data_IF_132023006067
#
_entry.id   IF_132023006067
#
_cell.length_a   1.000
_cell.length_b   1.000
_cell.length_c   1.000
_cell.angle_alpha   90.00
_cell.angle_beta   90.00
_cell.angle_gamma   90.00
#
_symmetry.space_group_name_H-M   'P 1'
#
loop_
_entity.id
_entity.type
_entity.pdbx_description
1 polymer ?
#
# COMPACT_ATOMS: atom_id res chain seq x y z
N UNK A 1 -14.02 42.13 4.42
CA UNK A 1 -14.33 41.24 4.00
C UNK A 1 -13.48 40.02 3.38
N UNK A 2 -12.39 39.54 3.92
CA UNK A 2 -10.90 38.55 3.99
C UNK A 2 -11.66 37.55 2.69
N UNK A 3 -10.96 37.31 1.85
CA UNK A 3 -11.38 35.84 1.07
C UNK A 3 -9.63 35.45 0.34
N UNK A 4 -9.03 34.54 1.01
CA UNK A 4 -7.37 34.06 1.50
C UNK A 4 -6.97 33.42 0.14
N UNK A 5 -6.09 34.24 0.19
CA UNK A 5 -5.08 33.35 -1.62
C UNK A 5 -3.99 32.02 -0.95
N UNK A 6 -4.81 31.03 -1.68
CA UNK A 6 -3.80 29.58 -1.07
C UNK A 6 -2.67 29.69 -1.73
N UNK A 7 -1.54 29.74 -0.55
CA UNK A 7 0.01 29.66 -0.37
C UNK A 7 0.77 29.11 -1.19
N UNK A 8 0.35 27.86 -2.21
CA UNK A 8 0.80 27.04 -2.54
C UNK A 8 2.15 27.21 -3.78
N UNK A 9 1.80 28.11 -4.37
CA UNK A 9 2.71 28.34 -5.65
C UNK A 9 4.22 28.94 -5.22
N UNK A 10 4.80 29.10 -4.27
CA UNK A 10 5.44 29.71 -3.89
C UNK A 10 6.84 28.10 -3.63
N UNK A 11 6.46 27.06 -3.33
CA UNK A 11 7.53 26.16 -3.11
C UNK A 11 8.12 25.36 -4.00
N UNK A 12 8.01 25.88 -5.50
CA UNK A 12 8.28 24.82 -6.79
C UNK A 12 9.91 24.77 -6.75
N UNK A 13 11.09 24.41 -6.07
CA UNK A 13 12.58 24.64 -6.65
C UNK A 13 12.49 24.52 -7.56
N UNK A 14 13.68 24.97 -8.53
CA UNK A 14 14.36 24.62 -9.63
C UNK A 14 14.16 23.70 -10.29
N UNK A 15 13.64 23.46 -11.24
CA UNK A 15 13.52 22.04 -12.61
C UNK A 15 14.84 22.58 -13.27
N UNK A 16 16.07 21.58 -12.80
CA UNK A 16 17.39 20.99 -12.95
C UNK A 16 16.80 20.96 -14.70
N UNK A 17 17.45 21.37 -15.71
CA UNK A 17 17.28 21.03 -16.87
C UNK A 17 18.63 19.46 -17.18
N UNK A 18 18.04 18.55 -17.12
CA UNK A 18 19.12 17.39 -17.45
C UNK A 18 19.17 17.25 -19.07
N UNK A 19 20.30 17.08 -19.23
CA UNK A 19 20.49 17.31 -20.99
C UNK A 19 19.94 16.21 -21.60
N UNK A 20 19.80 16.22 -22.87
CA UNK A 20 19.24 14.85 -23.32
C UNK A 20 20.64 13.75 -23.67
N UNK A 21 20.07 12.64 -23.36
CA UNK A 21 20.53 11.25 -23.78
C UNK A 21 19.69 10.24 -23.01
N UNK A 22 18.33 10.08 -23.51
CA UNK A 22 17.91 8.83 -23.45
C UNK A 22 16.81 9.05 -23.70
N UNK A 23 16.42 8.55 -25.00
CA UNK A 23 15.05 8.50 -25.69
C UNK A 23 14.22 7.21 -24.92
N UNK A 24 13.67 7.35 -23.69
CA UNK A 24 12.63 6.80 -23.60
C UNK A 24 11.42 6.70 -23.70
N UNK A 25 10.85 5.40 -24.70
CA UNK A 25 9.61 5.91 -24.97
C UNK A 25 8.25 6.56 -24.15
N UNK A 26 7.25 6.77 -25.32
CA UNK A 26 6.00 7.05 -24.25
C UNK A 26 5.83 6.50 -22.78
N UNK A 27 6.33 6.86 -21.85
CA UNK A 27 5.25 7.06 -20.25
C UNK A 27 5.68 5.89 -19.44
N UNK A 28 6.80 5.69 -19.22
CA UNK A 28 7.45 4.76 -18.63
C UNK A 28 7.84 5.91 -17.06
N UNK A 29 7.45 6.23 -15.86
CA UNK A 29 7.76 6.39 -15.23
C UNK A 29 9.06 6.56 -14.68
N UNK A 30 9.82 7.42 -14.47
CA UNK A 30 11.40 7.64 -13.80
C UNK A 30 10.63 6.97 -12.47
N UNK A 31 11.23 5.74 -11.76
CA UNK A 31 11.04 4.89 -10.98
C UNK A 31 11.97 5.39 -9.34
N UNK A 32 11.68 6.45 -9.43
CA UNK A 32 12.57 7.48 -8.65
C UNK A 32 12.44 6.44 -7.21
N UNK A 33 13.50 6.32 -5.55
CA UNK A 33 13.69 5.93 -4.57
C UNK A 33 12.03 6.12 -4.03
N UNK A 34 11.20 6.94 -3.83
CA UNK A 34 9.67 7.00 -3.78
C UNK A 34 9.03 5.95 -3.69
N UNK A 35 9.31 5.07 -4.84
CA UNK A 35 8.96 3.93 -5.20
C UNK A 35 9.26 2.79 -4.40
N UNK A 36 10.14 3.21 -3.40
CA UNK A 36 10.61 2.67 -2.65
C UNK A 36 9.52 1.87 -1.69
N UNK A 37 8.24 1.70 -2.40
CA UNK A 37 7.65 0.27 -2.15
C UNK A 37 7.93 0.01 -0.53
N UNK A 38 7.23 -0.16 0.54
CA UNK A 38 6.96 0.22 2.03
C UNK A 38 7.26 -1.39 1.81
N UNK A 39 8.17 -1.71 2.77
CA UNK A 39 7.89 -3.30 2.94
C UNK A 39 7.09 -3.93 4.13
N UNK A 40 5.44 -4.61 3.12
CA UNK A 40 4.18 -4.72 4.29
C UNK A 40 4.81 -6.15 5.07
N UNK A 41 6.07 -6.91 4.89
CA UNK A 41 6.43 -8.27 5.42
C UNK A 41 6.34 -7.93 7.33
N UNK A 42 6.71 -6.96 7.78
CA UNK A 42 6.75 -6.57 9.28
C UNK A 42 5.40 -5.76 9.32
N UNK A 43 4.10 -5.97 8.74
CA UNK A 43 3.35 -5.19 9.88
C UNK A 43 2.88 -6.15 10.70
N UNK A 44 2.19 -5.04 11.39
CA UNK A 44 1.35 -6.04 12.44
C UNK A 44 0.14 -6.99 12.59
N UNK A 45 -0.03 -8.00 13.16
CA UNK A 45 -1.07 -9.00 13.54
C UNK A 45 -2.04 -8.22 14.28
N UNK A 46 -3.17 -8.23 13.20
CA UNK A 46 -4.48 -7.15 13.93
C UNK A 46 -5.30 -8.43 14.46
N UNK A 47 -7.14 -8.61 14.09
CA UNK A 47 -7.96 -9.56 14.26
C UNK A 47 -8.81 -9.20 12.27
N UNK A 48 -8.68 -10.78 12.01
CA UNK A 48 -9.33 -10.55 10.75
C UNK A 48 -10.47 -11.30 10.74
N UNK A 49 -11.93 -10.72 9.82
CA UNK A 49 -13.15 -11.01 10.10
C UNK A 49 -13.37 -11.35 8.99
N UNK A 50 -14.62 -12.11 8.72
CA UNK A 50 -15.15 -12.66 7.44
C UNK A 50 -16.65 -12.00 7.61
N UNK A 51 -16.52 -10.81 6.39
CA UNK A 51 -17.91 -10.35 6.43
C UNK A 51 -18.55 -11.31 5.68
N UNK A 52 -18.57 -12.12 4.93
CA UNK A 52 -19.77 -13.29 4.92
C UNK A 52 -20.32 -14.14 5.90
N UNK A 53 -19.28 -14.65 6.66
CA UNK A 53 -20.03 -16.02 7.26
C UNK A 53 -19.71 -15.47 8.84
N UNK A 54 -18.98 -14.12 9.09
CA UNK A 54 -18.94 -13.85 10.55
C UNK A 54 -17.57 -14.71 10.99
N UNK A 55 -16.98 -15.49 11.00
CA UNK A 55 -15.82 -15.85 11.33
C UNK A 55 -14.86 -15.23 11.63
N UNK A 56 -14.22 -15.44 12.45
CA UNK A 56 -13.03 -14.09 13.07
C UNK A 56 -11.47 -14.58 13.67
N UNK A 57 -10.68 -14.07 13.44
CA UNK A 57 -9.08 -15.01 13.69
C UNK A 57 -8.04 -14.26 13.88
N UNK A 58 -6.90 -14.57 14.76
CA UNK A 58 -5.69 -13.64 14.76
C UNK A 58 -4.80 -14.03 14.08
N UNK A 59 -4.48 -12.70 12.86
CA UNK A 59 -3.67 -12.93 12.02
C UNK A 59 -3.57 -11.68 11.13
N UNK A 60 -3.50 -11.16 9.80
CA UNK A 60 -3.91 -10.46 9.00
C UNK A 60 -3.89 -10.68 7.63
N UNK A 61 -4.35 -9.69 6.83
CA UNK A 61 -5.23 -10.57 5.36
C UNK A 61 -3.44 -10.27 4.39
N UNK A 62 -3.18 -11.33 3.48
CA UNK A 62 -2.10 -11.38 3.21
C UNK A 62 -2.05 -10.34 1.56
N UNK A 63 -0.53 -10.00 1.81
CA UNK A 63 -0.83 -9.38 0.76
C UNK A 63 1.38 -9.26 -0.07
N UNK A 64 0.81 -9.48 -0.98
CA UNK A 64 2.49 -8.99 -1.70
C UNK A 64 2.91 -8.16 -1.50
N UNK A 65 4.17 -8.74 -0.87
CA UNK A 65 5.30 -7.64 -0.86
C UNK A 65 6.28 -7.36 -1.68
N UNK A 66 5.79 -6.19 -2.26
CA UNK A 66 6.70 -5.95 -3.35
C UNK A 66 8.13 -5.90 -3.65
N UNK A 67 9.07 -5.94 -1.80
CA UNK A 67 10.16 -6.09 -1.84
C UNK A 67 10.46 -7.24 -1.82
N UNK A 68 9.58 -8.52 -1.34
CA UNK A 68 9.68 -9.53 -0.81
C UNK A 68 8.59 -10.91 -1.72
N UNK A 69 8.24 -10.69 -2.49
CA UNK A 69 7.15 -11.44 -3.23
C UNK A 69 6.90 -12.68 -3.25
N UNK A 70 8.63 -13.74 -2.29
CA UNK A 70 8.17 -15.20 -2.42
C UNK A 70 8.06 -15.41 -0.66
N UNK A 71 7.95 -13.79 -0.23
CA UNK A 71 8.17 -14.46 1.57
C UNK A 71 6.60 -14.55 1.82
N UNK A 72 5.92 -15.63 2.96
CA UNK A 72 4.50 -15.69 2.98
C UNK A 72 4.92 -16.20 4.60
N UNK A 73 4.15 -15.62 5.30
CA UNK A 73 4.39 -15.81 7.07
C UNK A 73 3.17 -16.75 7.30
N UNK A 74 3.34 -17.49 8.40
CA UNK A 74 2.42 -18.75 8.67
C UNK A 74 0.55 -17.47 9.19
N UNK A 75 0.55 -16.36 9.24
CA UNK A 75 -0.88 -15.91 10.07
C UNK A 75 -1.02 -15.22 8.71
N UNK A 76 -0.41 -15.31 7.69
CA UNK A 76 -1.02 -14.45 6.36
C UNK A 76 -2.36 -15.19 5.51
N UNK A 77 -3.67 -14.57 5.95
CA UNK A 77 -5.05 -15.64 5.70
C UNK A 77 -5.27 -14.81 4.25
N UNK A 78 -5.30 -15.69 3.18
CA UNK A 78 -5.62 -15.43 1.70
C UNK A 78 -7.24 -16.07 1.73
N UNK A 79 -7.89 -16.75 2.46
CA UNK A 79 -8.72 -17.22 2.52
C UNK A 79 -9.98 -16.93 3.78
N UNK A 80 -11.34 -17.31 4.00
CA UNK A 80 -11.76 -17.69 5.30
C UNK A 80 -11.55 -18.91 5.23
N UNK A 81 -11.27 -19.65 6.17
CA UNK A 81 -11.30 -20.97 6.88
C UNK A 81 -12.54 -21.33 6.91
N UNK A 82 -13.37 -20.91 6.99
CA UNK A 82 -15.28 -21.29 7.24
C UNK A 82 -15.80 -21.54 5.62
N UNK A 83 -15.79 -20.51 4.86
CA UNK A 83 -16.89 -20.33 3.83
C UNK A 83 -15.45 -20.18 2.31
N UNK A 84 -14.55 -20.43 2.44
CA UNK A 84 -13.14 -20.49 1.65
C UNK A 84 -13.25 -19.16 0.39
N UNK A 85 -13.77 -18.14 1.10
CA UNK A 85 -14.01 -16.66 -0.06
C UNK A 85 -12.73 -15.73 0.86
N UNK A 86 -12.46 -15.94 -0.10
CA UNK A 86 -11.00 -14.69 0.11
C UNK A 86 -11.45 -13.53 -0.57
N UNK A 87 -12.62 -12.71 -1.28
CA UNK A 87 -13.11 -11.19 -0.98
C UNK A 87 -13.62 -10.62 0.09
N UNK A 88 -14.05 -11.38 0.81
CA UNK A 88 -14.90 -10.55 2.46
C UNK A 88 -14.18 -11.18 3.24
N UNK A 89 -12.77 -11.01 3.34
CA UNK A 89 -11.65 -10.32 4.49
C UNK A 89 -11.22 -9.25 4.96
N UNK A 90 -11.60 -8.55 5.78
CA UNK A 90 -10.61 -7.31 6.90
C UNK A 90 -10.34 -7.23 7.57
N UNK A 91 -9.18 -6.72 7.86
CA UNK A 91 -8.75 -6.47 9.25
C UNK A 91 -9.49 -5.45 10.08
N UNK A 92 -9.69 -5.69 11.29
CA UNK A 92 -10.03 -4.35 12.58
C UNK A 92 -8.78 -3.78 12.61
N UNK A 93 -8.95 -2.18 12.17
CA UNK A 93 -7.62 -1.04 12.48
C UNK A 93 -8.57 -0.81 13.64
N UNK A 94 -8.17 -1.38 15.36
CA UNK A 94 -9.00 -0.36 16.35
C UNK A 94 -7.60 0.62 16.14
N UNK A 95 -7.87 1.86 16.43
CA UNK A 95 -7.19 3.37 17.24
C UNK A 95 -8.36 3.20 18.55
N UNK A 96 -7.26 2.44 19.86
CA UNK A 96 -7.25 2.48 21.06
C UNK A 96 -6.59 3.99 21.03
#
# INVERSE_FOLDING_TARGET
MDSATPVVAAAAGKLLRVDNRSRVGRGVPEITEIYNKKCSCRREKTIVFCRACGYYCHGRVRLKCPKHPRVTFLLDITECPRCHSSICLDEYCGDL
#
